data_IF_019895947245
#
_entry.id   IF_019895947245
#
_cell.length_a   1.000
_cell.length_b   1.000
_cell.length_c   1.000
_cell.angle_alpha   90.00
_cell.angle_beta   90.00
_cell.angle_gamma   90.00
#
_symmetry.space_group_name_H-M   'P 1'
#
loop_
_entity.id
_entity.type
_entity.pdbx_description
1 polymer ?
#
# COMPACT_ATOMS: atom_id res chain seq x y z
N UNK A 1 0.02 -14.77 24.77
CA UNK A 1 -0.69 -15.33 23.61
C UNK A 1 -0.05 -15.69 22.60
N UNK A 2 -0.50 -17.44 21.64
CA UNK A 2 0.61 -17.87 21.02
C UNK A 2 0.41 -17.21 19.66
N UNK A 3 0.51 -16.17 18.63
CA UNK A 3 0.38 -15.52 17.48
C UNK A 3 0.66 -17.02 16.47
N UNK A 4 -0.47 -17.00 16.18
CA UNK A 4 -0.26 -18.55 15.18
C UNK A 4 0.57 -18.18 13.89
N UNK A 5 1.53 -18.78 13.79
CA UNK A 5 2.84 -18.72 12.86
C UNK A 5 2.22 -18.78 11.31
N UNK A 6 0.71 -19.17 11.27
CA UNK A 6 0.09 -19.23 10.31
C UNK A 6 -0.39 -17.49 9.57
N UNK A 7 -1.27 -16.85 10.59
CA UNK A 7 -1.76 -15.43 10.15
C UNK A 7 -0.22 -14.53 9.68
N UNK A 8 1.24 -14.85 10.50
CA UNK A 8 1.90 -14.11 10.09
C UNK A 8 2.86 -14.61 8.65
N UNK A 9 2.46 -15.70 8.23
CA UNK A 9 2.81 -16.24 6.92
C UNK A 9 2.46 -15.43 5.99
N UNK A 10 0.94 -15.22 5.59
CA UNK A 10 -0.08 -15.18 4.75
C UNK A 10 0.15 -13.40 5.40
N UNK A 11 0.31 -12.71 6.34
CA UNK A 11 1.11 -11.43 5.89
C UNK A 11 1.79 -11.31 5.22
N UNK A 12 3.11 -11.99 5.22
CA UNK A 12 3.98 -11.81 4.40
C UNK A 12 4.22 -12.46 2.84
N UNK A 13 3.09 -13.25 2.84
CA UNK A 13 2.80 -13.62 1.32
C UNK A 13 2.00 -12.01 0.61
N UNK A 14 1.26 -11.23 1.64
CA UNK A 14 0.79 -10.41 0.82
C UNK A 14 2.06 -9.17 0.20
N UNK A 15 2.83 -8.82 1.51
CA UNK A 15 3.71 -8.00 1.14
C UNK A 15 5.03 -8.94 -0.45
N UNK A 16 4.79 -10.15 -0.53
CA UNK A 16 5.65 -10.63 -1.45
C UNK A 16 5.01 -10.99 -2.50
N UNK A 17 3.48 -10.70 -3.20
CA UNK A 17 2.57 -10.59 -4.13
C UNK A 17 2.69 -9.37 -4.66
N UNK A 18 2.69 -8.14 -4.12
CA UNK A 18 2.75 -6.72 -4.19
C UNK A 18 4.10 -6.83 -4.68
N UNK A 19 5.11 -7.27 -3.93
CA UNK A 19 6.95 -7.44 -4.62
C UNK A 19 7.14 -8.10 -5.79
N UNK A 20 6.71 -9.31 -6.09
CA UNK A 20 6.57 -9.99 -6.87
C UNK A 20 5.69 -9.28 -8.29
N UNK A 21 4.85 -8.73 -8.62
CA UNK A 21 3.74 -8.47 -9.38
C UNK A 21 3.58 -7.49 -10.54
N UNK A 22 5.11 -7.08 -10.84
CA UNK A 22 4.92 -6.08 -12.22
C UNK A 22 6.58 -5.79 -12.71
N UNK A 23 6.77 -6.75 -13.13
CA UNK A 23 7.49 -6.90 -14.54
C UNK A 23 6.84 -6.95 -15.44
N UNK A 24 5.91 -6.52 -16.13
CA UNK A 24 5.52 -6.34 -17.24
C UNK A 24 5.67 -4.49 -17.91
N UNK A 25 6.18 -4.67 -18.85
CA UNK A 25 6.43 -3.21 -19.92
C UNK A 25 5.28 -2.40 -20.06
N UNK A 26 4.61 -1.67 -20.25
CA UNK A 26 3.23 -1.05 -20.06
C UNK A 26 3.49 -0.74 -21.31
N UNK A 27 2.97 -0.86 -22.11
CA UNK A 27 2.28 -0.17 -23.47
C UNK A 27 0.95 1.11 -23.16
N UNK A 28 0.93 2.60 -23.79
CA UNK A 28 0.46 3.48 -22.89
C UNK A 28 0.04 4.09 -24.03
N UNK A 29 -1.73 3.18 -23.85
CA UNK A 29 -2.85 3.96 -24.93
C UNK A 29 -3.34 4.35 -23.54
N UNK A 30 -3.29 5.61 -23.28
CA UNK A 30 -4.42 6.94 -23.42
C UNK A 30 -4.36 8.00 -23.02
N UNK A 31 -4.58 8.88 -23.99
CA UNK A 31 -4.10 10.87 -23.71
C UNK A 31 -5.67 11.27 -22.93
N UNK A 32 -4.95 11.80 -21.74
CA UNK A 32 -5.64 12.85 -20.92
C UNK A 32 -4.47 13.91 -20.59
N UNK A 33 -4.09 14.60 -21.02
CA UNK A 33 -3.71 15.20 -20.28
C UNK A 33 -4.76 16.49 -19.66
N UNK A 34 -4.11 16.86 -18.74
CA UNK A 34 -5.08 17.49 -17.66
C UNK A 34 -4.90 17.50 -16.59
N UNK A 35 -4.84 18.85 -15.93
CA UNK A 35 -4.57 19.12 -14.09
C UNK A 35 -5.07 18.18 -13.91
N UNK A 36 -5.41 16.68 -13.38
CA UNK A 36 -6.40 15.72 -12.65
C UNK A 36 -6.80 16.64 -11.25
N UNK A 37 -8.22 16.98 -10.92
CA UNK A 37 -8.24 17.83 -9.91
C UNK A 37 -8.26 16.57 -8.59
N UNK A 38 -7.80 17.26 -7.48
CA UNK A 38 -8.13 16.46 -6.23
C UNK A 38 -8.93 15.72 -6.08
N UNK A 39 -8.94 14.42 -6.03
CA UNK A 39 -10.04 13.52 -5.36
C UNK A 39 -10.39 12.80 -4.36
N UNK A 40 -11.58 12.78 -3.93
CA UNK A 40 -11.61 11.18 -2.52
C UNK A 40 -12.15 10.12 -2.78
N UNK A 41 -11.42 9.16 -2.71
CA UNK A 41 -11.73 7.60 -3.53
C UNK A 41 -11.76 6.58 -2.19
N UNK A 42 -12.42 5.59 -2.11
CA UNK A 42 -12.43 4.80 -1.11
C UNK A 42 -11.96 3.26 -1.44
N UNK A 43 -11.09 2.75 -0.70
CA UNK A 43 -10.23 1.95 -0.81
C UNK A 43 -10.46 0.45 0.29
N UNK A 44 -11.20 -0.36 0.24
CA UNK A 44 -10.96 -1.23 0.80
C UNK A 44 -12.22 -0.97 1.99
N UNK A 45 -13.03 -0.22 1.90
CA UNK A 45 -13.80 0.82 3.00
C UNK A 45 -13.57 1.59 3.57
N UNK A 46 -12.13 2.10 3.74
CA UNK A 46 -11.42 3.21 4.19
C UNK A 46 -11.37 4.63 2.73
N UNK A 47 -11.29 5.25 3.37
CA UNK A 47 -11.30 6.79 2.62
C UNK A 47 -10.20 7.55 2.59
N UNK A 48 -10.09 7.67 1.06
CA UNK A 48 -8.06 8.50 1.32
C UNK A 48 -8.67 9.74 -0.01
N UNK A 49 -8.24 10.58 0.09
CA UNK A 49 -7.52 11.73 -0.41
C UNK A 49 -6.46 11.49 -1.41
N UNK A 50 -6.66 12.11 -3.10
CA UNK A 50 -5.98 11.56 -3.54
C UNK A 50 -5.43 13.41 -4.28
N UNK A 51 -4.00 13.85 -4.18
CA UNK A 51 -3.83 15.29 -4.72
C UNK A 51 -4.02 15.08 -5.89
N UNK A 52 -4.17 16.47 -6.62
CA UNK A 52 -4.55 17.32 -7.58
C UNK A 52 -3.14 17.22 -8.71
N UNK A 53 -2.84 16.44 -9.83
CA UNK A 53 -2.28 15.66 -10.76
C UNK A 53 -1.85 14.51 -10.74
N UNK A 54 -2.31 13.51 -9.90
CA UNK A 54 -2.41 12.32 -10.30
C UNK A 54 -3.77 11.75 -10.77
N UNK A 55 -3.41 10.63 -11.76
CA UNK A 55 -4.44 9.85 -12.39
C UNK A 55 -4.49 8.47 -11.46
N UNK A 56 -5.46 7.62 -11.52
CA UNK A 56 -5.58 5.96 -11.42
C UNK A 56 -4.28 5.27 -12.29
N UNK A 57 -4.10 4.52 -12.08
CA UNK A 57 -3.46 3.38 -13.11
C UNK A 57 -4.29 1.83 -13.22
N UNK A 58 -5.23 1.82 -13.80
CA UNK A 58 -6.56 0.51 -13.65
C UNK A 58 -4.94 -0.41 -13.35
N UNK A 59 -4.27 -0.75 -14.01
CA UNK A 59 -3.44 -1.97 -13.55
C UNK A 59 -3.01 -2.18 -12.19
N UNK A 60 -3.01 -1.14 -11.51
CA UNK A 60 -3.33 -1.94 -9.73
C UNK A 60 -3.91 -1.38 -9.20
N UNK A 61 -5.10 -1.62 -9.78
CA UNK A 61 -6.53 -1.89 -9.09
C UNK A 61 -7.20 -3.33 -8.60
N UNK A 62 -7.64 -3.16 -7.90
CA UNK A 62 -7.93 -4.72 -6.99
C UNK A 62 -9.02 -4.21 -6.29
N UNK A 63 -10.45 -5.02 -6.23
CA UNK A 63 -11.48 -4.67 -5.68
C UNK A 63 -12.26 -6.27 -4.69
N UNK A 64 -11.44 -6.30 -3.40
CA UNK A 64 -12.21 -7.29 -2.93
C UNK A 64 -11.96 -8.28 -3.20
N UNK A 65 -10.33 -8.51 -3.92
CA UNK A 65 -9.64 -10.03 -4.14
C UNK A 65 -9.79 -10.74 -3.17
N UNK A 66 -10.39 -11.75 -2.93
CA UNK A 66 -10.19 -12.71 -1.69
C UNK A 66 -8.86 -13.86 -1.99
N UNK A 67 -8.15 -14.20 -0.94
CA UNK A 67 -7.24 -14.80 -0.89
C UNK A 67 -7.12 -15.79 -1.19
N UNK A 68 -6.84 -16.87 -1.84
CA UNK A 68 -6.54 -18.40 -2.14
C UNK A 68 -5.22 -19.00 -0.91
N UNK A 69 -5.63 -18.26 0.23
CA UNK A 69 -4.49 -18.81 1.29
C UNK A 69 -4.19 -20.02 1.42
N UNK A 70 -3.74 -20.84 0.85
CA UNK A 70 -2.89 -21.98 1.81
C UNK A 70 -2.76 -22.19 2.85
N UNK A 71 -2.43 -21.04 3.42
CA UNK A 71 -2.09 -21.29 5.25
C UNK A 71 -3.49 -20.91 6.02
N UNK A 72 -4.51 -20.92 5.34
CA UNK A 72 -5.96 -20.75 6.30
C UNK A 72 -6.49 -19.89 6.80
N UNK A 73 -5.57 -18.76 6.65
CA UNK A 73 -6.09 -17.44 7.05
C UNK A 73 -6.60 -16.35 6.06
N UNK A 74 -8.23 -16.79 5.90
CA UNK A 74 -9.10 -15.98 4.68
C UNK A 74 -9.09 -14.37 5.03
N UNK A 75 -8.56 -13.42 3.85
CA UNK A 75 -8.75 -12.37 3.82
C UNK A 75 -9.08 -11.72 2.57
N UNK A 76 -9.29 -10.60 2.41
CA UNK A 76 -9.40 -10.09 1.09
C UNK A 76 -8.61 -8.74 1.05
N UNK A 77 -8.17 -8.04 -0.17
CA UNK A 77 -7.19 -7.13 -0.46
C UNK A 77 -8.26 -6.65 -1.51
N UNK A 78 -8.03 -5.12 -1.14
CA UNK A 78 -8.40 -3.98 -2.19
C UNK A 78 -7.41 -2.87 -2.12
N UNK A 79 -7.02 -2.78 -3.44
CA UNK A 79 -5.75 -1.49 -4.04
C UNK A 79 -6.21 -0.69 -4.79
N UNK A 80 -5.53 0.70 -4.90
CA UNK A 80 -5.45 1.67 -5.76
C UNK A 80 -4.26 2.04 -6.12
N UNK A 81 -3.72 2.53 -7.63
CA UNK A 81 -2.88 3.24 -7.78
C UNK A 81 -2.48 4.38 -8.21
N UNK A 82 -1.98 5.07 -8.37
CA UNK A 82 -1.81 6.45 -8.89
C UNK A 82 -0.26 7.26 -9.41
N UNK A 83 -0.25 7.96 -10.35
CA UNK A 83 0.75 8.10 -11.03
C UNK A 83 0.18 9.39 -11.62
N UNK A 84 1.45 10.52 -12.02
CA UNK A 84 1.65 11.38 -12.37
C UNK A 84 1.73 11.42 -13.96
N UNK A 85 1.11 12.70 -14.87
CA UNK A 85 1.33 12.73 -16.04
C UNK A 85 2.95 12.28 -16.68
N UNK A 86 4.09 12.65 -15.63
CA UNK A 86 5.74 12.10 -16.11
C UNK A 86 6.03 10.62 -15.79
N UNK A 87 5.12 9.81 -15.05
CA UNK A 87 5.17 9.05 -14.25
C UNK A 87 6.39 9.08 -13.16
N UNK A 88 6.70 10.22 -12.92
CA UNK A 88 7.72 10.18 -12.13
C UNK A 88 7.54 9.90 -10.29
N UNK A 89 6.03 10.40 -10.39
CA UNK A 89 5.56 10.16 -8.92
C UNK A 89 4.48 9.45 -8.86
N UNK A 90 4.38 8.39 -7.77
CA UNK A 90 3.64 7.47 -7.76
C UNK A 90 2.77 7.71 -6.10
N UNK A 91 1.73 6.85 -6.33
CA UNK A 91 0.57 6.60 -4.65
C UNK A 91 0.16 5.65 -5.10
N UNK A 92 0.53 4.53 -4.22
CA UNK A 92 -0.41 3.65 -3.76
C UNK A 92 -0.44 3.02 -2.61
N UNK A 93 -2.25 2.35 -2.45
CA UNK A 93 -2.94 2.25 -1.35
C UNK A 93 -3.07 0.74 -1.11
N UNK A 94 -3.35 0.17 -0.57
CA UNK A 94 -3.54 -1.56 -0.21
C UNK A 94 -4.21 -1.67 1.23
N UNK A 95 -5.65 -2.28 1.11
CA UNK A 95 -6.35 -2.69 2.04
C UNK A 95 -6.25 -3.60 2.66
N UNK A 96 -5.88 -4.80 3.69
CA UNK A 96 -6.22 -6.06 3.90
C UNK A 96 -6.83 -6.02 5.14
N UNK A 97 -8.24 -6.56 4.56
CA UNK A 97 -9.34 -7.31 5.50
C UNK A 97 -8.84 -8.44 5.65
N UNK A 98 -8.96 -8.63 7.63
CA UNK A 98 -8.48 -10.36 7.75
C UNK A 98 -9.75 -10.84 8.27
N UNK A 99 -10.83 -10.51 8.00
CA UNK A 99 -11.98 -10.62 9.02
C UNK A 99 -12.14 -11.02 10.30
N UNK A 100 -11.38 -12.26 10.35
CA UNK A 100 -11.39 -12.51 11.81
C UNK A 100 -10.33 -12.10 12.34
N UNK A 101 -9.32 -11.59 12.33
CA UNK A 101 -8.08 -11.02 13.06
C UNK A 101 -7.78 -9.74 12.93
N UNK A 102 -8.02 -8.94 14.29
CA UNK A 102 -8.23 -7.76 14.35
C UNK A 102 -6.10 -7.75 13.75
N UNK A 103 -5.78 -6.60 12.96
CA UNK A 103 -4.20 -6.19 12.67
C UNK A 103 -4.02 -5.41 14.17
N UNK A 104 -2.88 -5.59 14.38
CA UNK A 104 -2.38 -5.13 15.86
C UNK A 104 -0.97 -4.60 15.56
N UNK A 105 -0.61 -3.37 16.68
CA UNK A 105 0.82 -3.05 16.27
C UNK A 105 1.66 -4.40 15.99
N UNK A 106 1.64 -5.22 17.04
CA UNK A 106 2.31 -6.85 16.97
C UNK A 106 2.47 -6.73 15.92
N UNK A 107 1.16 -7.33 15.08
CA UNK A 107 1.47 -7.68 13.91
C UNK A 107 2.15 -6.67 12.51
N UNK A 108 1.89 -6.05 13.08
CA UNK A 108 2.48 -4.86 11.98
C UNK A 108 4.17 -4.89 12.31
N UNK A 109 4.53 -4.75 13.30
CA UNK A 109 5.81 -5.18 13.72
C UNK A 109 6.41 -6.21 13.16
N UNK A 110 5.69 -7.39 12.80
CA UNK A 110 6.44 -8.84 12.70
C UNK A 110 6.13 -8.54 11.28
N UNK A 111 5.35 -8.15 10.54
CA UNK A 111 5.67 -7.62 8.66
C UNK A 111 6.73 -7.03 8.68
N UNK A 112 6.95 -5.86 9.46
CA UNK A 112 8.31 -5.02 9.10
C UNK A 112 9.52 -5.26 9.70
N UNK A 113 9.23 -6.98 10.62
CA UNK A 113 10.56 -7.35 10.89
C UNK A 113 12.06 -7.59 9.91
N UNK A 114 12.90 -7.19 10.33
CA UNK A 114 13.95 -6.80 9.57
C UNK A 114 13.98 -5.70 8.38
N UNK A 115 13.33 -4.75 8.44
CA UNK A 115 12.78 -3.66 7.80
C UNK A 115 13.53 -2.13 8.49
N UNK A 116 14.25 -1.25 8.48
CA UNK A 116 14.93 -0.23 9.02
C UNK A 116 13.21 0.78 8.72
N UNK A 117 12.68 0.63 10.23
CA UNK A 117 11.50 1.99 10.86
C UNK A 117 11.12 2.45 11.39
N UNK A 118 10.74 3.60 11.25
CA UNK A 118 10.50 4.74 12.49
C UNK A 118 8.78 4.91 13.06
N UNK A 119 8.41 4.52 14.29
CA UNK A 119 6.60 5.01 14.74
C UNK A 119 6.84 6.88 14.56
N UNK A 120 5.33 6.38 13.56
CA UNK A 120 4.50 8.12 13.23
C UNK A 120 3.46 8.30 13.39
N UNK A 121 3.12 9.35 13.71
CA UNK A 121 1.82 9.82 13.54
C UNK A 121 1.24 10.59 12.56
N UNK A 122 0.67 9.88 11.45
CA UNK A 122 0.10 11.02 10.57
C UNK A 122 -1.13 11.21 10.68
N UNK A 123 -1.71 12.53 10.40
CA UNK A 123 -3.12 13.14 10.68
C UNK A 123 -4.37 11.83 11.36
N UNK A 124 -3.34 11.52 12.82
CA UNK A 124 -4.16 10.54 13.87
C UNK A 124 -3.83 9.56 13.81
N UNK A 125 -3.60 8.67 12.51
CA UNK A 125 -2.90 7.50 12.30
C UNK A 125 -1.91 7.45 13.27
N UNK A 126 -1.73 6.52 13.85
CA UNK A 126 -0.31 5.94 14.64
C UNK A 126 0.32 4.64 13.94
N UNK A 127 1.26 4.71 13.22
CA UNK A 127 1.70 3.61 12.51
C UNK A 127 3.34 3.84 12.35
N UNK A 128 3.71 3.09 11.04
CA UNK A 128 5.39 2.96 10.81
C UNK A 128 5.92 3.34 9.32
N UNK A 129 6.67 4.07 9.37
CA UNK A 129 6.89 4.95 8.13
C UNK A 129 8.30 4.04 8.26
N UNK A 130 8.47 3.30 7.03
CA UNK A 130 9.71 2.68 6.07
C UNK A 130 9.80 3.10 4.94
N UNK A 131 11.38 3.66 4.94
CA UNK A 131 12.28 4.02 3.76
C UNK A 131 12.81 2.88 3.07
N UNK A 132 12.68 2.75 1.96
CA UNK A 132 13.55 2.31 0.95
C UNK A 132 14.26 2.67 -0.15
N UNK A 133 15.87 2.34 -0.09
CA UNK A 133 16.41 2.36 -0.85
C UNK A 133 16.49 1.44 -2.01
N UNK A 134 16.14 1.98 -3.28
CA UNK A 134 15.88 0.96 -3.97
C UNK A 134 16.88 0.55 -5.53
N UNK A 135 18.02 0.42 -4.21
CA UNK A 135 18.94 0.03 -5.48
C UNK A 135 19.43 -1.47 -5.26
N UNK A 136 17.85 -2.25 -4.64
CA UNK A 136 17.81 -3.72 -5.38
C UNK A 136 16.96 -4.22 -5.86
N UNK A 137 16.91 -5.39 -6.61
CA UNK A 137 16.14 -5.98 -7.63
C UNK A 137 14.57 -6.38 -7.09
N UNK A 138 14.43 -6.18 -5.98
CA UNK A 138 12.98 -5.93 -5.05
C UNK A 138 12.56 -4.98 -4.93
N UNK A 139 12.30 -3.44 -5.60
CA UNK A 139 11.32 -2.61 -5.49
C UNK A 139 9.69 -2.70 -5.58
N UNK A 140 9.21 -2.25 -5.14
CA UNK A 140 7.64 -2.06 -4.90
C UNK A 140 7.25 -1.80 -5.87
N UNK A 141 8.41 -0.36 -6.39
CA UNK A 141 8.01 0.49 -7.93
C UNK A 141 9.10 0.47 -8.88
N UNK A 142 9.00 -0.13 -9.88
CA UNK A 142 10.31 0.28 -10.99
C UNK A 142 10.61 1.85 -10.93
N UNK A 143 10.94 2.25 -9.97
CA UNK A 143 11.18 3.84 -9.83
C UNK A 143 12.98 3.65 -9.37
N UNK A 144 13.96 4.55 -9.65
CA UNK A 144 14.92 4.94 -9.39
C UNK A 144 14.76 5.79 -8.59
N UNK A 145 13.42 6.26 -7.99
CA UNK A 145 13.36 7.13 -6.53
C UNK A 145 13.34 6.38 -5.93
N UNK A 146 13.79 7.04 -4.18
CA UNK A 146 13.44 6.08 -2.98
C UNK A 146 11.85 6.05 -2.77
N UNK A 147 11.36 5.03 -2.09
CA UNK A 147 10.27 4.24 -1.83
C UNK A 147 9.66 4.48 -0.96
N UNK A 148 8.92 5.24 0.36
CA UNK A 148 8.70 5.90 1.46
C UNK A 148 7.26 4.49 1.52
N UNK A 149 7.13 3.90 2.76
CA UNK A 149 5.94 3.21 3.13
C UNK A 149 5.36 3.83 4.65
N UNK A 150 4.08 4.09 3.96
CA UNK A 150 3.39 4.18 5.70
C UNK A 150 2.73 3.20 5.60
N UNK A 151 2.32 2.49 6.98
CA UNK A 151 1.53 0.79 6.94
C UNK A 151 1.09 1.24 9.00
N UNK A 152 0.05 1.24 8.85
CA UNK A 152 -0.94 1.31 10.14
C UNK A 152 -2.00 0.77 10.19
N UNK A 153 -2.68 0.28 11.41
CA UNK A 153 -3.83 -0.18 11.04
C UNK A 153 -5.40 0.56 11.30
N UNK A 154 -6.69 0.54 10.17
CA UNK A 154 -7.52 1.07 10.83
C UNK A 154 -8.86 0.07 10.69
N UNK A 155 -9.76 0.57 11.80
CA UNK A 155 -11.12 -0.38 11.85
C UNK A 155 -10.37 -1.75 11.83
N UNK A 156 -9.64 -2.05 12.16
CA UNK A 156 -8.98 -3.77 12.55
C UNK A 156 -8.50 -3.81 10.98
N UNK A 157 -8.06 -3.14 10.25
CA UNK A 157 -7.72 -3.19 8.75
C UNK A 157 -5.72 -3.44 8.88
N UNK A 158 -5.44 -3.89 8.13
CA UNK A 158 -3.92 -3.32 7.33
C UNK A 158 -4.36 -2.32 6.51
N UNK A 159 -3.45 -1.38 6.51
CA UNK A 159 -3.34 -0.15 5.76
C UNK A 159 -2.32 0.23 5.14
N UNK A 160 -1.28 0.27 4.04
CA UNK A 160 -0.61 0.35 3.30
C UNK A 160 -0.64 1.28 2.38
N UNK A 161 0.43 2.35 2.25
CA UNK A 161 0.25 3.57 1.63
C UNK A 161 2.08 3.66 1.50
N UNK A 162 2.20 3.33 -0.04
CA UNK A 162 3.30 3.18 -0.93
C UNK A 162 3.07 4.91 -1.27
N UNK A 163 4.06 5.62 -1.47
CA UNK A 163 5.16 6.92 -2.43
C UNK A 163 6.01 6.73 -2.75
N UNK A 164 6.08 8.29 -3.51
CA UNK A 164 7.49 8.41 -3.85
C UNK A 164 8.58 9.18 -3.61
N UNK A 165 7.18 10.61 -2.47
CA UNK A 165 7.28 11.21 -1.98
C UNK A 165 7.02 11.17 -0.24
N UNK A 166 7.75 11.29 0.59
CA UNK A 166 6.96 11.13 1.88
C UNK A 166 5.65 12.31 2.34
N UNK A 167 5.85 13.39 1.64
CA UNK A 167 5.06 14.35 2.37
C UNK A 167 3.41 13.84 1.73
N UNK A 168 3.47 13.18 0.80
CA UNK A 168 2.10 12.39 0.16
C UNK A 168 1.19 12.00 1.48
N UNK A 169 1.88 11.04 2.43
CA UNK A 169 0.98 10.95 3.13
C UNK A 169 0.00 11.67 4.18
N UNK A 170 0.53 12.99 4.43
CA UNK A 170 -0.12 13.41 4.85
C UNK A 170 -1.74 14.36 4.04
N UNK A 171 -1.26 14.63 3.04
CA UNK A 171 -2.34 14.42 1.69
C UNK A 171 -3.29 13.85 1.51
N UNK A 172 -2.83 11.97 1.80
CA UNK A 172 -3.69 11.03 1.28
C UNK A 172 -4.57 10.80 2.49
N UNK A 173 -4.37 10.39 3.45
CA UNK A 173 -4.69 9.97 4.96
C UNK A 173 -5.84 11.03 5.38
N UNK A 174 -7.44 10.55 5.53
CA UNK A 174 -8.01 11.36 6.02
C UNK A 174 -8.03 11.29 7.70
N UNK A 175 -8.12 12.75 8.23
CA UNK A 175 -8.24 12.64 9.96
C UNK A 175 -9.88 12.04 10.21
#
# INVERSE_FOLDING_TARGET
>A
MKFNRIAIIAILAILTVVLAGSASAFDLGFLGGGDSEAQQITVGGIDFNIPAGFTENEDYKMDNEKSNSTTGVDYTMSAAGFEDDKKEKAIYILVGDYRDYNVTDQVIEYVLDGMDYEKKTINGHDGYLVQQNTTGSSSLMATEQPVYMFVYEENGDLVFIGATDESYFGDVIIE
#
